data_IF_126500778202
#
_entry.id   IF_126500778202
#
_cell.length_a   1.000
_cell.length_b   1.000
_cell.length_c   1.000
_cell.angle_alpha   90.00
_cell.angle_beta   90.00
_cell.angle_gamma   90.00
#
_symmetry.space_group_name_H-M   'P 1'
#
loop_
_entity.id
_entity.type
_entity.pdbx_description
1 polymer ?
#
# COMPACT_ATOMS: atom_id res chain seq x y z
N UNK A 1 1.00 16.06 -73.27
CA UNK A 1 0.14 16.97 -73.72
C UNK A 1 -1.11 16.47 -72.44
N UNK A 2 -2.27 17.05 -72.01
CA UNK A 2 -2.23 18.64 -71.18
C UNK A 2 -3.63 18.15 -70.03
N UNK A 3 -3.23 18.65 -68.69
CA UNK A 3 -2.29 19.34 -67.87
C UNK A 3 -2.49 19.13 -66.38
N UNK A 4 -1.63 19.57 -65.50
CA UNK A 4 -1.29 20.17 -64.06
C UNK A 4 -2.40 20.37 -63.35
N UNK A 5 -3.73 20.68 -63.24
CA UNK A 5 -4.64 22.04 -62.99
C UNK A 5 -4.85 21.43 -61.76
N UNK A 6 -5.55 20.74 -61.23
CA UNK A 6 -6.35 20.11 -59.57
C UNK A 6 -5.87 18.66 -59.05
N UNK A 7 -4.45 18.35 -58.90
CA UNK A 7 -3.98 17.39 -58.10
C UNK A 7 -2.89 17.87 -56.86
N UNK A 8 -3.53 19.24 -56.28
CA UNK A 8 -1.96 20.34 -55.81
C UNK A 8 -2.95 20.97 -54.18
N UNK A 9 -4.10 20.64 -53.65
CA UNK A 9 -4.33 21.10 -52.67
C UNK A 9 -5.09 21.03 -51.49
N UNK A 10 -5.47 19.13 -51.29
CA UNK A 10 -6.17 18.65 -50.29
C UNK A 10 -4.68 17.24 -49.76
N UNK A 11 -4.42 17.19 -50.55
CA UNK A 11 -3.25 15.82 -49.67
C UNK A 11 -1.86 16.07 -48.72
N UNK A 12 -1.28 17.59 -49.78
CA UNK A 12 -0.21 17.28 -49.56
C UNK A 12 0.21 18.20 -47.56
N UNK A 13 -1.18 18.17 -47.25
CA UNK A 13 -0.97 19.28 -45.61
C UNK A 13 -0.57 18.14 -44.40
N UNK A 14 -0.29 17.18 -45.14
CA UNK A 14 0.20 15.76 -43.84
C UNK A 14 1.72 16.02 -44.17
N UNK A 15 2.40 16.28 -44.46
CA UNK A 15 4.19 15.32 -44.94
C UNK A 15 5.20 16.71 -44.66
N UNK A 16 5.09 18.58 -44.08
CA UNK A 16 5.47 19.21 -44.15
C UNK A 16 5.83 20.02 -43.03
N UNK A 17 5.98 18.92 -41.79
CA UNK A 17 6.58 19.50 -40.37
C UNK A 17 7.48 18.69 -39.55
N UNK A 18 7.86 18.03 -40.33
CA UNK A 18 9.64 17.39 -39.99
C UNK A 18 10.64 18.15 -41.00
N UNK A 19 11.85 18.25 -40.21
CA UNK A 19 13.36 18.25 -40.72
C UNK A 19 13.56 20.03 -40.90
N UNK A 20 14.20 20.21 -39.73
CA UNK A 20 15.50 21.22 -39.57
C UNK A 20 15.54 23.16 -39.82
N UNK A 21 15.14 24.10 -38.61
CA UNK A 21 16.44 25.19 -38.41
C UNK A 21 16.36 24.91 -36.99
N UNK A 22 17.40 24.72 -36.39
CA UNK A 22 18.81 25.20 -36.42
C UNK A 22 18.99 26.61 -35.89
N UNK A 23 20.23 26.53 -35.26
CA UNK A 23 21.05 25.90 -34.33
C UNK A 23 21.92 26.93 -32.67
N UNK A 24 22.25 26.03 -32.24
CA UNK A 24 23.39 26.74 -31.09
C UNK A 24 23.55 25.49 -30.40
N UNK A 25 24.82 25.29 -29.62
CA UNK A 25 25.31 24.43 -28.54
C UNK A 25 26.69 25.11 -27.71
N UNK A 26 27.01 24.54 -27.02
CA UNK A 26 26.84 23.85 -25.69
C UNK A 26 27.70 24.73 -25.25
N UNK A 27 27.94 24.61 -23.50
CA UNK A 27 29.01 25.40 -22.62
C UNK A 27 28.72 24.41 -21.07
N UNK A 28 29.80 23.85 -20.84
CA UNK A 28 30.63 23.47 -19.72
C UNK A 28 31.70 23.76 -19.77
N UNK A 29 32.99 23.64 -18.87
CA UNK A 29 33.14 22.89 -17.44
C UNK A 29 33.44 24.40 -16.43
N UNK A 30 33.08 23.76 -14.62
CA UNK A 30 34.35 24.20 -13.91
C UNK A 30 34.25 23.11 -13.24
N UNK A 31 35.60 22.77 -11.93
CA UNK A 31 35.02 21.24 -11.49
C UNK A 31 36.60 22.13 -10.18
N UNK A 32 36.45 21.34 -9.23
CA UNK A 32 37.06 20.77 -8.00
C UNK A 32 36.38 20.85 -6.30
N UNK A 33 36.84 20.20 -5.88
CA UNK A 33 37.82 18.91 -5.45
C UNK A 33 37.47 18.34 -3.95
N UNK A 34 37.17 17.26 -3.47
CA UNK A 34 38.72 15.89 -3.68
C UNK A 34 38.45 14.43 -3.42
N UNK A 35 39.44 13.96 -3.23
CA UNK A 35 39.25 12.36 -3.51
C UNK A 35 39.87 11.58 -2.49
N UNK A 36 39.10 10.19 -2.27
CA UNK A 36 39.95 9.23 -1.81
C UNK A 36 38.69 7.95 -1.56
N UNK A 37 38.82 6.82 -1.36
CA UNK A 37 39.80 6.02 -2.65
C UNK A 37 39.60 4.06 -2.38
N UNK A 38 39.77 3.24 -3.42
CA UNK A 38 39.56 2.22 -3.41
C UNK A 38 38.19 1.89 -2.76
N UNK A 39 37.59 0.31 -2.97
CA UNK A 39 38.44 -0.77 -4.05
C UNK A 39 36.81 -2.33 -3.73
N UNK A 40 37.32 -2.83 -5.19
CA UNK A 40 36.19 -4.48 -5.03
C UNK A 40 34.90 -4.65 -4.50
N UNK A 41 34.53 -4.81 -5.76
CA UNK A 41 33.08 -5.83 -5.87
C UNK A 41 32.72 -6.80 -5.10
N UNK A 42 31.35 -6.63 -4.98
CA UNK A 42 30.24 -7.70 -4.73
C UNK A 42 29.09 -7.18 -5.59
N UNK A 43 28.11 -8.00 -5.89
CA UNK A 43 26.90 -7.60 -6.14
C UNK A 43 26.02 -8.12 -5.23
N UNK A 44 25.24 -6.91 -4.37
CA UNK A 44 24.23 -6.90 -4.05
C UNK A 44 22.96 -6.20 -4.59
N UNK A 45 21.16 -6.21 -4.91
CA UNK A 45 20.54 -5.82 -5.14
C UNK A 45 20.35 -4.68 -4.55
N UNK A 46 19.50 -3.56 -5.19
CA UNK A 46 19.66 -1.97 -4.85
C UNK A 46 18.85 -1.64 -4.11
N UNK A 47 19.07 -1.03 -2.71
CA UNK A 47 18.01 -0.64 -2.02
C UNK A 47 17.61 0.90 -1.89
N UNK A 48 16.22 0.59 -2.69
CA UNK A 48 15.77 1.65 -2.87
C UNK A 48 14.35 1.92 -2.97
N UNK A 49 12.96 0.80 -2.70
CA UNK A 49 12.16 0.85 -2.78
C UNK A 49 11.08 0.54 -1.36
N UNK A 50 11.88 0.03 -0.31
CA UNK A 50 11.50 0.16 1.74
C UNK A 50 10.68 1.81 2.05
N UNK A 51 10.56 2.67 1.20
CA UNK A 51 10.06 3.88 1.83
C UNK A 51 8.70 4.77 2.12
N UNK A 52 7.83 3.46 1.59
CA UNK A 52 5.80 3.51 1.94
C UNK A 52 6.16 2.52 2.70
N UNK A 53 6.55 1.83 3.21
CA UNK A 53 5.84 0.42 4.02
C UNK A 53 6.81 0.63 5.42
N UNK A 54 7.58 1.32 5.77
CA UNK A 54 7.97 1.65 7.21
C UNK A 54 8.07 3.40 7.25
N UNK A 55 6.47 4.07 6.99
CA UNK A 55 6.54 4.92 7.52
C UNK A 55 5.82 4.50 8.18
N UNK A 56 6.40 5.11 10.15
CA UNK A 56 6.50 4.90 10.62
C UNK A 56 5.13 5.07 11.38
N UNK A 57 4.63 4.70 12.73
CA UNK A 57 3.32 4.89 12.99
C UNK A 57 3.13 5.88 13.56
N UNK A 58 4.40 6.45 14.36
CA UNK A 58 4.19 8.16 14.98
C UNK A 58 4.34 9.28 14.22
N UNK A 59 3.81 9.18 12.84
CA UNK A 59 4.29 10.05 11.39
C UNK A 59 2.56 10.84 10.79
N UNK A 60 1.51 9.69 11.43
CA UNK A 60 0.38 10.08 11.61
C UNK A 60 -0.61 10.11 12.38
N UNK A 61 -1.77 11.21 13.26
CA UNK A 61 -2.34 10.96 14.16
C UNK A 61 -3.86 11.07 13.41
N UNK A 62 -5.03 9.87 13.96
CA UNK A 62 -6.28 9.25 13.44
C UNK A 62 -7.06 9.59 14.88
N UNK A 63 -7.94 10.20 14.55
CA UNK A 63 -9.21 9.97 15.96
C UNK A 63 -10.61 10.41 15.33
N UNK A 64 -11.70 9.89 16.07
CA UNK A 64 -13.02 9.90 15.46
C UNK A 64 -13.45 9.02 17.11
N UNK A 65 -14.43 9.21 17.02
CA UNK A 65 -15.85 8.56 18.23
C UNK A 65 -16.67 7.74 17.27
N UNK A 66 -16.79 6.49 17.71
CA UNK A 66 -17.91 5.47 17.25
C UNK A 66 -18.91 5.98 17.45
N UNK A 67 -19.55 6.24 17.09
CA UNK A 67 -21.71 6.66 17.12
C UNK A 67 -22.49 4.84 16.94
N UNK A 68 -22.04 4.58 16.18
CA UNK A 68 -22.46 3.35 16.06
C UNK A 68 -22.60 2.43 17.24
N UNK A 69 -24.31 1.59 17.43
CA UNK A 69 -23.54 0.32 18.78
C UNK A 69 -22.37 -0.28 18.52
N UNK A 70 -21.90 -1.14 19.96
CA UNK A 70 -20.46 -2.18 19.34
C UNK A 70 -20.74 -3.32 19.27
N UNK A 71 -22.02 -3.75 18.59
CA UNK A 71 -22.46 -4.96 18.39
C UNK A 71 -23.27 -4.77 16.73
N UNK A 72 -23.20 -3.70 16.49
CA UNK A 72 -23.92 -3.24 14.71
C UNK A 72 -23.16 -3.98 14.03
N UNK A 73 -23.39 -4.10 12.98
CA UNK A 73 -22.34 -4.30 11.50
C UNK A 73 -22.15 -3.49 10.50
N UNK A 74 -23.18 -1.89 10.89
CA UNK A 74 -22.60 -1.01 10.56
C UNK A 74 -21.79 -0.25 11.67
N UNK A 75 -21.14 0.69 10.66
CA UNK A 75 -19.74 1.72 11.61
C UNK A 75 -20.50 2.80 11.38
N UNK A 76 -20.31 4.05 12.07
CA UNK A 76 -20.72 5.19 11.95
C UNK A 76 -19.47 5.83 13.00
N UNK A 77 -18.61 6.55 12.10
CA UNK A 77 -17.40 7.39 12.95
C UNK A 77 -18.34 8.77 12.82
N UNK A 78 -18.21 9.58 14.08
CA UNK A 78 -18.40 10.84 14.07
C UNK A 78 -16.64 11.93 14.42
N UNK A 79 -16.72 13.21 14.06
CA UNK A 79 -15.28 13.77 14.38
C UNK A 79 -14.21 13.17 13.97
N UNK A 80 -14.21 12.51 12.57
CA UNK A 80 -12.77 11.82 12.05
C UNK A 80 -12.15 12.64 11.53
N UNK A 81 -11.11 13.08 12.28
CA UNK A 81 -9.72 13.90 12.33
C UNK A 81 -8.49 12.83 11.86
N UNK A 82 -7.97 13.50 10.65
CA UNK A 82 -6.80 12.82 9.88
C UNK A 82 -5.76 13.60 9.80
N UNK A 83 -4.49 13.71 10.28
CA UNK A 83 -3.29 14.08 10.10
C UNK A 83 -2.12 13.66 9.55
N UNK A 84 -0.99 14.33 8.88
CA UNK A 84 -0.40 13.17 8.51
C UNK A 84 0.89 14.14 8.43
N UNK A 85 2.04 14.11 9.06
CA UNK A 85 3.25 14.79 9.10
C UNK A 85 3.08 15.99 9.36
N UNK A 86 1.61 16.56 10.32
CA UNK A 86 1.69 17.51 10.83
C UNK A 86 0.71 18.67 9.57
N UNK A 87 0.58 17.95 8.46
CA UNK A 87 -0.14 18.33 7.51
C UNK A 87 -1.93 17.39 7.55
N UNK A 88 -2.59 18.92 8.03
CA UNK A 88 -4.67 18.34 8.15
C UNK A 88 -4.74 17.46 6.86
N UNK A 89 -5.34 16.43 6.75
CA UNK A 89 -5.67 15.34 5.57
C UNK A 89 -7.26 15.39 4.75
N UNK A 90 -8.07 15.09 6.93
CA UNK A 90 -9.57 15.48 6.66
C UNK A 90 -9.51 15.80 8.23
N UNK A 91 -10.27 16.69 8.36
CA UNK A 91 -10.96 17.35 9.35
C UNK A 91 -12.45 17.21 9.43
N UNK A 92 -12.78 17.16 10.50
CA UNK A 92 -14.49 16.76 11.25
C UNK A 92 -15.28 16.68 10.01
N UNK A 93 -14.79 15.18 9.59
CA UNK A 93 -15.87 14.57 8.62
C UNK A 93 -16.55 13.12 9.13
N UNK A 94 -17.79 12.76 8.73
CA UNK A 94 -18.24 12.00 8.99
C UNK A 94 -18.08 10.63 8.60
N UNK A 95 -17.97 9.48 9.08
CA UNK A 95 -17.75 8.35 7.71
C UNK A 95 -18.84 7.02 8.27
N UNK A 96 -19.88 7.18 7.47
CA UNK A 96 -20.56 6.26 7.65
C UNK A 96 -20.60 4.46 6.43
N UNK A 97 -19.79 3.69 7.39
CA UNK A 97 -19.72 2.56 6.43
C UNK A 97 -21.06 1.40 6.80
N UNK A 98 -21.99 1.12 5.76
CA UNK A 98 -23.25 0.20 6.51
C UNK A 98 -23.12 -1.08 5.72
N UNK A 99 -23.02 -2.18 6.50
CA UNK A 99 -23.09 -3.60 6.33
C UNK A 99 -23.71 -3.67 4.09
N UNK A 100 -23.09 -4.31 3.81
CA UNK A 100 -23.33 -5.05 2.56
C UNK A 100 -23.34 -3.64 1.13
N UNK A 101 -22.67 -2.92 1.65
CA UNK A 101 -21.76 -1.75 0.61
C UNK A 101 -20.84 -1.94 0.13
N UNK A 102 -20.41 -1.37 -1.41
CA UNK A 102 -19.22 -1.18 -1.53
C UNK A 102 -18.76 0.14 -2.10
N UNK A 103 -17.89 0.88 -1.82
CA UNK A 103 -17.32 2.36 -0.94
C UNK A 103 -15.91 2.26 -2.31
N UNK A 104 -16.19 3.58 -2.85
CA UNK A 104 -14.84 4.31 -3.46
C UNK A 104 -14.57 5.60 -3.10
N UNK A 105 -13.25 5.31 -2.51
CA UNK A 105 -12.37 6.61 -2.24
C UNK A 105 -12.02 7.93 -3.68
N UNK A 106 -12.80 8.73 -3.73
CA UNK A 106 -12.17 9.63 -5.14
C UNK A 106 -11.39 11.09 -4.80
N UNK A 107 -10.51 11.49 -5.35
CA UNK A 107 -10.05 12.58 -5.18
C UNK A 107 -8.57 12.56 -5.71
N UNK A 108 -7.93 13.92 -5.54
CA UNK A 108 -6.76 14.51 -6.06
C UNK A 108 -5.75 13.47 -5.72
N UNK A 109 -4.42 13.22 -6.61
CA UNK A 109 -3.17 12.34 -5.96
C UNK A 109 -2.66 13.12 -4.94
N UNK A 110 -2.48 12.60 -3.41
CA UNK A 110 -1.95 13.40 -2.13
C UNK A 110 -3.06 13.78 -1.48
N UNK A 111 -4.24 13.61 -1.65
CA UNK A 111 -5.42 14.17 -0.62
C UNK A 111 -5.65 13.25 0.16
N UNK A 112 -4.61 12.14 0.84
CA UNK A 112 -4.80 11.44 1.74
C UNK A 112 -5.26 10.12 1.94
N UNK A 113 -6.11 9.37 0.44
CA UNK A 113 -6.80 8.66 0.56
C UNK A 113 -6.38 6.93 1.15
N UNK A 114 -5.01 6.77 0.29
CA UNK A 114 -4.05 5.74 0.30
C UNK A 114 -3.84 5.77 2.28
N UNK A 115 -3.33 6.91 2.79
CA UNK A 115 -3.47 7.24 4.02
C UNK A 115 -4.75 6.66 5.24
N UNK A 116 -5.91 7.10 4.81
CA UNK A 116 -6.93 7.05 5.36
C UNK A 116 -7.21 5.41 5.28
N UNK A 117 -6.80 4.50 4.35
CA UNK A 117 -7.22 2.83 4.09
C UNK A 117 -6.04 2.57 4.59
N UNK A 118 -5.10 3.37 5.07
CA UNK A 118 -4.12 2.28 6.19
C UNK A 118 -4.14 2.40 7.29
N UNK A 119 -5.03 3.90 7.99
CA UNK A 119 -4.92 4.32 8.94
C UNK A 119 -6.30 3.07 9.31
N UNK A 120 -7.53 2.85 8.67
CA UNK A 120 -8.35 1.91 8.63
C UNK A 120 -7.69 0.72 8.85
N UNK A 121 -6.76 0.39 7.92
CA UNK A 121 -6.28 -1.08 7.65
C UNK A 121 -5.40 -1.75 9.25
N UNK A 122 -4.70 -0.93 10.47
CA UNK A 122 -4.11 -0.37 11.52
C UNK A 122 -5.15 -0.41 12.29
N UNK A 123 -6.26 -0.23 12.25
CA UNK A 123 -6.99 -0.19 13.66
C UNK A 123 -6.98 1.01 14.30
N UNK A 124 -6.64 2.19 13.41
CA UNK A 124 -6.09 3.34 14.27
C UNK A 124 -7.86 3.85 14.72
N UNK A 125 -8.74 3.88 13.77
CA UNK A 125 -9.82 4.18 13.86
C UNK A 125 -10.96 3.05 14.93
N UNK A 126 -11.81 3.43 15.85
CA UNK A 126 -12.38 2.81 16.71
C UNK A 126 -13.81 2.04 15.97
N UNK A 127 -12.96 0.78 15.48
CA UNK A 127 -13.91 -0.16 14.77
C UNK A 127 -13.78 -1.49 15.26
N UNK A 128 -15.21 -1.62 16.09
CA UNK A 128 -15.19 -2.80 16.86
C UNK A 128 -14.62 -4.24 16.93
N UNK A 129 -14.15 -5.01 17.88
CA UNK A 129 -13.70 -6.16 17.72
C UNK A 129 -13.79 -7.03 16.73
N UNK A 130 -15.26 -7.22 16.80
CA UNK A 130 -15.87 -8.24 16.20
C UNK A 130 -15.63 -8.15 14.78
N UNK A 131 -14.96 -6.98 13.91
CA UNK A 131 -15.06 -6.90 12.65
C UNK A 131 -13.72 -7.11 12.24
N UNK A 132 -13.21 -8.32 11.13
CA UNK A 132 -11.68 -8.32 10.62
C UNK A 132 -11.88 -7.39 9.79
N UNK A 133 -10.55 -6.63 9.83
CA UNK A 133 -9.81 -5.67 8.82
C UNK A 133 -8.94 -6.62 7.82
N UNK A 134 -9.01 -6.86 6.53
CA UNK A 134 -8.14 -7.00 5.52
C UNK A 134 -7.97 -6.17 4.64
N UNK A 135 -6.52 -5.11 4.77
CA UNK A 135 -5.76 -4.26 4.56
C UNK A 135 -4.71 -5.01 2.92
N UNK A 136 -5.04 -4.65 1.74
CA UNK A 136 -3.89 -5.10 0.91
C UNK A 136 -3.13 -4.14 0.16
N UNK A 137 -2.45 -4.14 0.62
CA UNK A 137 -1.46 -2.67 0.52
C UNK A 137 -0.66 -3.02 -1.20
N UNK A 138 -0.65 -4.05 -1.23
CA UNK A 138 0.22 -4.40 -2.28
C UNK A 138 -0.09 -5.82 -2.99
N UNK A 139 0.29 -6.10 -4.23
CA UNK A 139 0.59 -7.24 -5.22
C UNK A 139 1.21 -8.29 -4.36
N UNK A 140 0.49 -9.61 -4.01
CA UNK A 140 1.91 -10.43 -3.76
C UNK A 140 2.57 -11.13 -4.71
N UNK A 141 4.02 -11.14 -4.61
CA UNK A 141 5.08 -11.77 -5.64
C UNK A 141 4.34 -12.84 -6.22
N UNK A 142 4.71 -13.42 -7.41
CA UNK A 142 4.60 -14.73 -7.68
C UNK A 142 5.19 -15.64 -7.50
N UNK A 143 4.70 -16.45 -6.02
CA UNK A 143 4.93 -17.68 -5.69
C UNK A 143 4.45 -19.26 -6.10
N UNK A 144 5.17 -19.82 -5.92
CA UNK A 144 5.47 -21.14 -6.42
C UNK A 144 4.36 -21.80 -5.07
N UNK A 145 3.64 -21.42 -4.34
CA UNK A 145 2.52 -22.16 -3.34
C UNK A 145 1.28 -21.89 -4.23
N UNK A 146 0.93 -23.25 -3.48
CA UNK A 146 -0.44 -23.03 -4.24
C UNK A 146 -1.51 -22.31 -3.79
N UNK A 147 -2.79 -21.89 -4.42
CA UNK A 147 -3.94 -20.96 -3.92
C UNK A 147 -4.43 -21.61 -2.91
N UNK A 148 -5.10 -22.96 -2.52
CA UNK A 148 -4.89 -23.51 -1.31
C UNK A 148 -4.31 -22.90 -0.05
N UNK A 149 -2.66 -23.40 -0.22
CA UNK A 149 -1.85 -23.22 0.71
C UNK A 149 -1.84 -21.43 1.23
N UNK A 150 -1.96 -20.59 0.38
CA UNK A 150 -1.84 -18.86 0.78
C UNK A 150 -2.79 -19.17 1.13
N UNK A 151 -3.70 -19.53 0.98
CA UNK A 151 -5.19 -19.04 1.78
C UNK A 151 -4.86 -19.58 3.24
N UNK A 152 -4.92 -20.89 3.38
CA UNK A 152 -4.69 -21.47 4.90
C UNK A 152 -3.18 -20.90 5.66
N UNK A 153 -2.29 -20.43 4.60
CA UNK A 153 -1.40 -19.30 5.81
C UNK A 153 -1.84 -18.19 6.29
N UNK A 154 -2.74 -17.65 5.89
CA UNK A 154 -3.66 -16.33 6.24
C UNK A 154 -3.95 -16.62 7.68
N UNK A 155 -4.19 -17.73 8.00
CA UNK A 155 -5.25 -17.87 8.83
C UNK A 155 -3.81 -17.78 9.92
N UNK A 156 -3.35 -16.74 11.29
CA UNK A 156 -2.86 -16.73 11.86
C UNK A 156 -3.41 -17.52 13.36
N UNK A 157 -4.79 -16.93 13.55
CA UNK A 157 -5.38 -17.37 14.52
C UNK A 157 -5.24 -18.97 14.76
N UNK A 158 -5.74 -19.40 13.86
CA UNK A 158 -5.99 -20.98 13.51
C UNK A 158 -4.50 -21.66 14.06
N UNK A 159 -3.30 -21.04 13.29
CA UNK A 159 -2.16 -21.36 13.51
C UNK A 159 -1.84 -21.44 15.02
N UNK A 160 -1.94 -20.11 15.37
CA UNK A 160 -1.73 -19.80 17.14
C UNK A 160 -2.77 -21.08 18.37
N UNK A 161 -3.89 -21.07 17.89
CA UNK A 161 -4.79 -21.89 18.58
C UNK A 161 -4.28 -23.29 17.94
N UNK A 162 -3.44 -23.85 16.86
CA UNK A 162 -3.16 -25.19 16.53
C UNK A 162 -1.70 -25.47 17.68
N UNK A 163 -0.94 -24.32 17.58
CA UNK A 163 0.33 -24.83 18.62
C UNK A 163 -0.18 -24.56 20.03
N UNK A 164 -0.99 -23.91 20.54
CA UNK A 164 -1.92 -24.42 22.16
C UNK A 164 -1.92 -25.59 22.25
N UNK A 165 -2.92 -26.29 21.40
CA UNK A 165 -3.40 -27.34 21.08
C UNK A 165 -2.00 -28.35 21.80
N UNK A 166 -1.55 -28.72 20.73
CA UNK A 166 -0.04 -29.02 20.98
C UNK A 166 0.31 -29.31 22.20
N UNK A 167 0.55 -27.67 22.64
CA UNK A 167 1.69 -27.75 24.13
C UNK A 167 1.01 -28.15 25.11
N UNK A 168 -0.61 -27.90 24.90
CA UNK A 168 -1.46 -28.53 26.41
C UNK A 168 -1.54 -30.39 26.01
N UNK A 169 -1.15 -30.76 25.11
CA UNK A 169 -1.54 -32.38 24.58
C UNK A 169 0.06 -32.77 25.03
N UNK A 170 0.51 -32.25 24.88
CA UNK A 170 2.26 -32.14 25.18
C UNK A 170 1.96 -32.48 27.25
N UNK A 171 1.74 -31.31 27.74
CA UNK A 171 1.96 -31.24 29.27
C UNK A 171 0.73 -32.55 29.52
N UNK A 172 -0.43 -32.81 28.94
CA UNK A 172 -1.31 -33.81 29.34
C UNK A 172 -0.51 -35.29 29.81
N UNK A 173 0.44 -35.55 28.58
CA UNK A 173 0.83 -37.04 28.47
C UNK A 173 2.62 -36.90 29.33
N UNK A 174 2.65 -36.13 29.67
CA UNK A 174 3.72 -36.30 30.63
C UNK A 174 3.06 -36.12 31.81
N UNK A 175 1.96 -35.37 32.42
CA UNK A 175 1.19 -35.91 33.80
C UNK A 175 0.59 -36.91 33.79
N UNK A 176 0.04 -38.15 32.68
CA UNK A 176 -0.17 -39.14 32.77
C UNK A 176 0.90 -39.93 33.18
N UNK A 177 1.85 -39.75 32.21
CA UNK A 177 2.97 -41.02 32.92
C UNK A 177 3.33 -40.79 33.58
N UNK A 178 3.48 -39.45 33.97
CA UNK A 178 3.72 -39.76 35.83
C UNK A 178 3.10 -40.27 36.73
N UNK A 179 1.60 -40.20 36.37
CA UNK A 179 0.48 -41.25 37.04
C UNK A 179 0.96 -42.73 37.21
N UNK A 180 0.99 -43.48 35.67
CA UNK A 180 1.18 -43.91 35.65
C UNK A 180 2.88 -45.07 36.22
N UNK A 181 3.15 -44.80 36.64
CA UNK A 181 4.78 -44.64 37.61
C UNK A 181 4.63 -44.78 39.24
N UNK A 182 3.21 -44.32 39.67
CA UNK A 182 2.83 -44.68 40.89
C UNK A 182 1.73 -46.27 40.91
#
# INVERSE_FOLDING_TARGET
MVSDASKKKAAQKKAAAAAKRGAKAPVAPSSSSSSSKGAAAAAAPPKSINAVAALNLSDRTCTGVLASHPLSRDIHIESLSLTFHGHDLIVDSELELNYGRRYGLLGLNGCGKSTLLTAIGCRELPIPDHMDIYHLTREIEASDMSALQAVVSCDEERVKLENEAEILAAQISRHVSGWKRR
#
